data_IF_773517630578
#
_entry.id   IF_773517630578
#
_cell.length_a   1.000
_cell.length_b   1.000
_cell.length_c   1.000
_cell.angle_alpha   90.00
_cell.angle_beta   90.00
_cell.angle_gamma   90.00
#
_symmetry.space_group_name_H-M   'P 1'
#
loop_
_entity.id
_entity.type
_entity.pdbx_description
1 polymer ?
#
# COMPACT_ATOMS: atom_id res chain seq x y z
N UNK A 1 -29.55 1.53 2.73
CA UNK A 1 -28.10 1.99 1.24
C UNK A 1 -26.69 1.69 1.14
N UNK A 2 -26.08 1.79 2.75
CA UNK A 2 -24.54 2.24 2.73
C UNK A 2 -23.90 0.98 2.56
N UNK A 3 -24.45 -0.28 2.66
CA UNK A 3 -23.69 -1.93 2.79
C UNK A 3 -23.03 -2.06 1.25
N UNK A 4 -23.72 -1.32 0.18
CA UNK A 4 -23.34 -1.74 -1.21
C UNK A 4 -22.32 -0.84 -1.59
N UNK A 5 -22.16 -0.07 -1.04
CA UNK A 5 -21.02 1.42 -1.58
C UNK A 5 -19.43 0.55 -0.66
N UNK A 6 -20.07 0.36 0.35
CA UNK A 6 -18.34 -0.02 1.00
C UNK A 6 -17.91 -1.41 0.34
N UNK A 7 -19.07 -2.24 0.33
CA UNK A 7 -18.56 -3.40 -0.40
C UNK A 7 -18.02 -3.56 -2.08
N UNK A 8 -18.42 -2.19 -2.59
CA UNK A 8 -17.55 -1.73 -3.83
C UNK A 8 -16.63 -1.27 -3.89
N UNK A 9 -16.10 -0.50 -2.54
CA UNK A 9 -15.09 0.25 -2.16
C UNK A 9 -13.96 -0.55 -2.01
N UNK A 10 -14.30 -1.88 -0.78
CA UNK A 10 -13.76 -2.97 -0.55
C UNK A 10 -12.96 -3.75 -1.67
N UNK A 11 -13.87 -4.13 -2.55
CA UNK A 11 -13.62 -4.75 -3.98
C UNK A 11 -12.47 -4.29 -4.62
N UNK A 12 -12.71 -2.84 -4.93
CA UNK A 12 -12.30 -1.69 -5.95
C UNK A 12 -10.29 -1.39 -5.19
N UNK A 13 -10.90 -1.36 -4.12
CA UNK A 13 -9.19 -0.82 -3.43
C UNK A 13 -9.00 -2.02 -3.10
N UNK A 14 -9.15 -3.50 -3.10
CA UNK A 14 -8.98 -4.62 -3.07
C UNK A 14 -7.84 -5.23 -4.43
N UNK A 15 -8.90 -4.81 -5.79
CA UNK A 15 -7.87 -4.90 -7.02
C UNK A 15 -6.62 -4.13 -6.81
N UNK A 16 -7.36 -2.51 -7.03
CA UNK A 16 -5.58 -1.75 -7.05
C UNK A 16 -4.82 -2.16 -5.86
N UNK A 17 -4.38 -2.70 -4.77
CA UNK A 17 -3.59 -3.22 -4.30
C UNK A 17 -3.18 -4.64 -4.69
N UNK A 18 -4.16 -5.32 -4.94
CA UNK A 18 -3.65 -6.82 -5.92
C UNK A 18 -2.39 -6.71 -7.03
N UNK A 19 -3.03 -5.22 -7.80
CA UNK A 19 -2.47 -5.10 -8.68
C UNK A 19 -1.08 -4.17 -8.51
N UNK A 20 -1.07 -3.07 -7.60
CA UNK A 20 0.51 -2.71 -7.33
C UNK A 20 1.16 -3.46 -6.62
N UNK A 21 0.71 -4.77 -5.96
CA UNK A 21 1.58 -5.58 -5.08
C UNK A 21 1.96 -6.71 -6.10
N UNK A 22 1.08 -7.44 -7.16
CA UNK A 22 2.08 -8.63 -7.90
C UNK A 22 3.52 -8.11 -8.49
N UNK A 23 3.33 -6.88 -9.17
CA UNK A 23 4.96 -6.13 -9.67
C UNK A 23 5.74 -6.44 -8.53
N UNK A 24 5.83 -5.95 -7.76
CA UNK A 24 6.99 -6.08 -6.07
C UNK A 24 7.32 -7.34 -5.92
N UNK A 25 6.22 -8.98 -6.16
CA UNK A 25 6.60 -10.12 -5.71
C UNK A 25 7.06 -10.77 -6.71
N UNK A 26 6.78 -10.11 -8.43
CA UNK A 26 7.17 -11.26 -9.03
C UNK A 26 8.00 -10.47 -9.74
N UNK A 27 9.81 -11.01 -9.86
CA UNK A 27 10.85 -10.47 -10.96
C UNK A 27 10.46 -10.97 -12.50
N UNK A 28 9.26 -11.43 -12.69
CA UNK A 28 9.01 -11.63 -14.11
C UNK A 28 8.61 -10.08 -15.16
N UNK A 29 8.02 -9.49 -13.89
CA UNK A 29 7.06 -8.20 -14.60
C UNK A 29 8.31 -7.47 -15.19
N UNK A 30 7.80 -6.89 -16.10
CA UNK A 30 9.31 -6.07 -16.44
C UNK A 30 9.23 -4.54 -15.45
N UNK A 31 7.85 -3.86 -15.07
CA UNK A 31 8.01 -3.08 -14.10
C UNK A 31 8.74 -3.10 -12.54
N UNK A 32 9.11 -4.68 -12.48
CA UNK A 32 9.93 -4.93 -11.37
C UNK A 32 11.34 -4.54 -11.17
N UNK A 33 12.22 -4.30 -12.10
CA UNK A 33 13.57 -3.86 -11.79
C UNK A 33 13.30 -2.17 -11.20
N UNK A 34 11.99 -1.61 -12.23
CA UNK A 34 12.02 -0.01 -11.99
C UNK A 34 11.70 0.37 -10.12
N UNK A 35 10.89 -0.79 -9.87
CA UNK A 35 10.34 -0.73 -8.49
C UNK A 35 11.80 -1.29 -7.87
N UNK A 36 12.21 -1.66 -8.32
CA UNK A 36 13.76 -2.71 -7.11
C UNK A 36 14.30 -1.39 -7.03
N UNK A 37 14.74 0.09 -8.20
CA UNK A 37 15.40 1.04 -7.71
C UNK A 37 14.91 2.17 -7.20
N UNK A 38 13.70 2.46 -7.64
CA UNK A 38 12.52 2.81 -6.80
C UNK A 38 12.62 2.67 -4.85
N UNK A 39 12.92 1.60 -4.84
CA UNK A 39 13.22 0.70 -3.34
C UNK A 39 14.12 1.08 -2.76
N UNK A 40 15.42 0.97 -3.67
CA UNK A 40 16.63 1.44 -3.02
C UNK A 40 16.58 2.81 -2.75
N UNK A 41 16.23 3.82 -3.30
CA UNK A 41 16.22 5.36 -3.21
C UNK A 41 15.13 5.15 -1.58
N UNK A 42 13.56 4.29 -1.28
CA UNK A 42 12.93 4.69 -0.68
C UNK A 42 14.04 4.15 0.71
N UNK A 43 14.16 2.86 0.88
CA UNK A 43 15.15 2.32 2.01
C UNK A 43 16.51 3.87 2.62
N UNK A 44 16.39 4.52 1.78
CA UNK A 44 17.54 5.81 2.47
C UNK A 44 17.13 7.05 3.16
N UNK A 45 15.39 6.62 2.84
CA UNK A 45 15.18 7.93 3.63
C UNK A 45 13.50 7.19 4.66
N UNK A 46 14.06 5.68 5.20
CA UNK A 46 12.88 4.58 5.62
C UNK A 46 12.17 5.63 6.82
N UNK A 47 11.24 5.48 7.37
CA UNK A 47 10.89 6.43 8.30
C UNK A 47 11.53 5.76 9.64
N UNK A 48 12.04 4.54 9.60
CA UNK A 48 12.79 3.93 11.41
C UNK A 48 13.77 4.31 10.89
N UNK A 49 14.62 4.87 10.41
CA UNK A 49 16.07 5.19 10.00
C UNK A 49 17.03 6.39 11.24
N UNK A 50 15.87 7.21 11.81
CA UNK A 50 16.22 7.87 13.29
C UNK A 50 16.47 6.61 14.25
N UNK A 51 15.74 5.55 14.49
CA UNK A 51 16.14 4.57 14.98
C UNK A 51 17.31 3.58 14.66
N UNK A 52 18.30 4.07 13.81
CA UNK A 52 19.15 3.24 13.34
C UNK A 52 18.80 1.54 11.98
N UNK A 53 17.05 1.94 12.31
CA UNK A 53 16.68 0.56 11.00
C UNK A 53 17.17 0.97 9.53
N UNK A 54 18.12 0.38 8.68
CA UNK A 54 17.74 0.43 7.33
C UNK A 54 17.62 -0.65 6.81
N UNK A 55 16.47 -1.31 6.15
CA UNK A 55 16.05 -1.67 5.65
C UNK A 55 16.73 -2.56 4.28
N UNK A 56 17.03 -3.84 4.09
CA UNK A 56 17.06 -4.26 2.49
C UNK A 56 15.89 -3.73 1.57
N UNK A 57 16.50 -2.85 0.70
CA UNK A 57 15.24 -2.33 -0.33
C UNK A 57 14.97 -3.80 -0.65
N UNK A 58 15.52 -4.86 -1.55
CA UNK A 58 14.45 -5.97 -1.78
C UNK A 58 13.83 -6.86 -0.76
N UNK A 59 14.01 -6.78 0.27
CA UNK A 59 13.48 -7.28 1.15
C UNK A 59 12.14 -6.50 1.43
N UNK A 60 12.29 -5.34 1.53
CA UNK A 60 11.26 -3.88 1.95
C UNK A 60 10.29 -4.17 0.94
N UNK A 61 10.95 -4.04 -0.70
CA UNK A 61 9.75 -4.16 -1.51
C UNK A 61 9.30 -5.61 -1.24
N UNK A 62 9.63 -6.95 -1.34
CA UNK A 62 9.43 -7.91 -1.37
C UNK A 62 8.31 -7.81 -0.12
N UNK A 63 8.33 -7.27 1.28
CA UNK A 63 7.29 -7.34 2.14
C UNK A 63 6.24 -6.41 2.29
N UNK A 64 6.54 -5.12 1.37
CA UNK A 64 5.57 -4.39 1.21
C UNK A 64 4.79 -5.10 -0.05
N UNK A 65 4.95 -5.56 -1.03
CA UNK A 65 4.55 -6.22 -1.48
C UNK A 65 3.49 -7.25 -1.39
N UNK A 66 3.94 -8.03 -0.44
CA UNK A 66 3.20 -9.39 0.27
C UNK A 66 2.12 -9.23 1.33
N UNK A 67 2.61 -7.56 2.06
CA UNK A 67 1.11 -6.91 2.48
C UNK A 67 0.12 -6.15 2.20
N UNK A 68 0.59 -5.54 0.40
CA UNK A 68 -0.51 -5.27 -0.40
C UNK A 68 -1.22 -6.06 -1.26
N UNK A 69 -0.53 -7.21 -1.72
CA UNK A 69 -0.92 -8.38 -2.28
C UNK A 69 -2.23 -9.14 -1.12
N UNK A 70 -1.68 -9.53 0.04
CA UNK A 70 -2.04 -10.29 0.66
C UNK A 70 -3.61 -9.58 1.66
N UNK A 71 -3.22 -8.22 1.93
CA UNK A 71 -4.54 -7.64 1.98
C UNK A 71 -5.25 -6.64 1.19
N UNK A 72 -4.96 -6.85 0.08
CA UNK A 72 -5.48 -6.48 -0.96
C UNK A 72 -6.74 -8.24 -1.29
N UNK A 73 -6.08 -8.73 -1.41
CA UNK A 73 -7.11 -10.00 -1.17
C UNK A 73 -8.18 -10.25 -0.23
N UNK A 74 -7.81 -9.89 1.20
CA UNK A 74 -8.27 -10.32 2.21
C UNK A 74 -9.30 -9.01 2.41
N UNK A 75 -8.89 -7.58 1.78
CA UNK A 75 -10.10 -6.53 1.66
C UNK A 75 -11.35 -6.74 0.69
N UNK A 76 -10.89 -7.49 -0.51
CA UNK A 76 -11.79 -7.48 -1.64
C UNK A 76 -12.54 -8.81 -1.59
N UNK A 77 -12.06 -9.88 -0.96
CA UNK A 77 -13.15 -11.05 -0.53
C UNK A 77 -12.99 -12.00 0.84
N UNK A 78 -12.63 -11.21 2.11
CA UNK A 78 -12.73 -11.23 2.99
C UNK A 78 -13.83 -11.05 3.85
N UNK A 79 -14.23 -11.27 5.38
CA UNK A 79 -15.48 -11.01 5.97
C UNK A 79 -15.37 -9.62 5.98
N UNK A 80 -16.29 -9.10 6.68
CA UNK A 80 -16.30 -7.47 7.13
C UNK A 80 -15.26 -7.44 8.11
N UNK A 81 -14.67 -8.15 9.22
CA UNK A 81 -13.76 -7.91 10.32
C UNK A 81 -12.64 -8.18 9.77
N UNK A 82 -12.18 -8.77 8.77
CA UNK A 82 -11.02 -9.05 7.79
C UNK A 82 -10.74 -7.96 7.15
N UNK A 83 -11.84 -7.44 6.51
CA UNK A 83 -12.04 -6.00 5.81
C UNK A 83 -11.33 -4.98 6.32
N UNK A 84 -12.00 -4.79 7.18
CA UNK A 84 -11.60 -3.96 8.20
C UNK A 84 -9.97 -3.84 8.50
N UNK A 85 -9.55 -4.89 9.66
CA UNK A 85 -8.11 -5.39 9.62
C UNK A 85 -7.09 -5.13 8.55
N UNK A 86 -7.59 -5.85 7.19
CA UNK A 86 -6.63 -5.07 5.92
C UNK A 86 -6.37 -3.57 5.87
N UNK A 87 -7.38 -2.87 5.70
CA UNK A 87 -7.97 -1.68 5.77
C UNK A 87 -6.70 -0.93 6.61
N UNK A 88 -7.33 -1.41 7.47
CA UNK A 88 -6.10 -0.76 8.55
C UNK A 88 -5.02 -1.09 8.09
N UNK A 89 -4.20 -2.16 7.87
CA UNK A 89 -2.80 -2.06 7.33
C UNK A 89 -2.70 -1.61 6.00
N UNK A 90 -3.33 -1.37 5.24
CA UNK A 90 -3.37 -0.97 4.05
C UNK A 90 -2.67 0.50 3.97
N UNK A 91 -3.75 1.21 5.29
CA UNK A 91 -3.36 2.61 5.42
C UNK A 91 -2.41 2.84 6.25
N UNK A 92 -1.73 1.94 6.71
CA UNK A 92 -0.50 1.91 7.29
C UNK A 92 1.37 2.16 6.33
N UNK A 93 0.46 1.10 5.27
CA UNK A 93 1.52 1.25 4.38
C UNK A 93 1.16 2.36 3.35
N UNK A 94 -0.01 3.01 3.15
CA UNK A 94 0.21 4.04 2.36
C UNK A 94 0.71 5.07 3.29
N UNK A 95 0.14 5.31 4.63
CA UNK A 95 1.15 6.48 5.03
C UNK A 95 2.63 6.65 5.21
N UNK A 96 2.87 5.33 5.07
CA UNK A 96 4.41 4.50 5.06
C UNK A 96 5.00 5.12 3.72
N UNK A 97 4.24 5.07 2.77
CA UNK A 97 4.59 5.32 1.19
C UNK A 97 4.94 7.08 1.14
N UNK A 98 3.49 7.87 1.66
CA UNK A 98 3.57 9.10 1.63
C UNK A 98 4.82 9.79 2.27
N UNK A 99 5.14 9.22 3.57
CA UNK A 99 6.19 9.76 4.33
C UNK A 99 7.51 9.47 3.76
N UNK A 100 7.98 8.39 2.92
CA UNK A 100 8.84 8.14 2.05
C UNK A 100 8.75 8.69 0.64
N UNK A 101 8.05 9.02 0.19
CA UNK A 101 7.71 10.21 -1.02
C UNK A 101 8.44 11.60 -0.64
N UNK A 102 7.58 12.21 0.61
CA UNK A 102 7.54 13.35 0.88
C UNK A 102 9.37 13.59 1.23
N UNK A 103 9.79 12.77 2.23
CA UNK A 103 11.53 12.77 2.29
C UNK A 103 12.15 12.62 1.38
N UNK A 104 12.02 12.14 0.02
CA UNK A 104 12.53 11.95 -0.92
C UNK A 104 12.18 13.29 -1.57
N UNK A 105 11.58 14.34 -1.60
CA UNK A 105 11.11 15.20 -1.97
C UNK A 105 10.92 15.09 -4.14
N UNK A 106 9.91 14.00 -3.53
CA UNK A 106 9.44 13.54 -4.71
C UNK A 106 8.43 14.71 -5.19
N UNK A 107 7.96 14.73 -6.53
CA UNK A 107 6.74 15.58 -6.89
C UNK A 107 5.38 15.11 -6.69
N UNK A 108 4.37 16.34 -6.31
CA UNK A 108 2.91 15.52 -5.52
C UNK A 108 2.30 14.90 -6.55
N UNK A 109 2.16 14.49 -7.72
CA UNK A 109 1.64 13.93 -8.81
C UNK A 109 1.99 12.55 -8.22
N UNK A 110 3.19 12.02 -7.81
CA UNK A 110 3.71 10.85 -7.37
C UNK A 110 2.91 10.53 -5.50
N UNK A 111 2.73 11.26 -4.80
CA UNK A 111 1.71 11.48 -4.08
C UNK A 111 0.20 11.28 -4.17
N UNK A 112 -0.37 11.50 -5.38
CA UNK A 112 -1.97 11.31 -5.35
C UNK A 112 -2.56 10.18 -5.47
N UNK A 113 -1.59 8.92 -6.07
CA UNK A 113 -2.30 7.52 -6.02
C UNK A 113 -2.48 6.87 -4.52
N UNK A 114 -1.32 7.54 -3.50
CA UNK A 114 -1.28 7.33 -2.27
C UNK A 114 -2.71 7.68 -1.40
N UNK A 115 -2.44 9.05 -1.74
CA UNK A 115 -3.05 9.95 -0.68
C UNK A 115 -4.85 9.86 -0.95
N UNK A 116 -5.02 9.55 -2.47
CA UNK A 116 -6.63 9.08 -3.06
C UNK A 116 -6.80 7.57 -2.62
N UNK A 117 -6.04 6.78 -2.33
CA UNK A 117 -6.05 5.35 -1.85
C UNK A 117 -6.90 5.45 -0.17
N UNK A 118 -5.52 6.36 0.24
CA UNK A 118 -5.64 6.71 1.84
C UNK A 118 -6.77 7.67 2.44
N UNK A 119 -7.29 8.20 1.52
CA UNK A 119 -8.37 8.91 1.50
C UNK A 119 -9.95 7.64 1.58
N UNK A 120 -9.94 6.69 0.33
CA UNK A 120 -11.04 5.98 0.00
C UNK A 120 -10.44 4.98 1.37
N UNK A 121 -9.90 4.48 1.94
CA UNK A 121 -9.23 3.46 2.86
C UNK A 121 -10.06 3.61 4.30
N UNK A 122 -9.59 5.20 4.24
CA UNK A 122 -10.28 6.06 5.30
C UNK A 122 -12.10 6.13 5.61
N UNK A 123 -12.31 6.10 4.18
CA UNK A 123 -14.40 6.50 4.15
C UNK A 123 -14.57 4.94 4.25
N UNK A 124 -13.66 3.95 4.09
CA UNK A 124 -14.26 2.43 3.93
C UNK A 124 -14.39 1.80 5.72
N UNK A 125 -13.05 2.57 6.46
CA UNK A 125 -12.91 2.20 7.69
C UNK A 125 -14.08 3.06 8.74
N UNK A 126 -14.20 4.34 7.88
CA UNK A 126 -15.67 5.30 8.80
C UNK A 126 -17.03 4.64 8.45
N UNK A 127 -17.43 3.60 6.82
CA UNK A 127 -18.36 3.03 6.85
C UNK A 127 -18.28 1.89 7.42
N UNK A 128 -17.38 1.37 7.91
CA UNK A 128 -17.61 -0.13 8.68
C UNK A 128 -17.88 -0.27 9.89
N UNK A 129 -17.38 0.52 10.71
CA UNK A 129 -17.20 1.00 12.36
C UNK A 129 -18.86 1.07 12.26
#
# INVERSE_FOLDING_TARGET
>A
MAAGSAHLLSIGLGLFFCTTGLPKLFSFIPAHKVLKDEFVKFSTVFPLKPLGVVPNPTLYMYAVGVVEFGAGVMLGMGSPDQQVASAVVLLGVMVGAIQTLLSLGRATTECIPAAVCLSLLGLFLFQGL
#
